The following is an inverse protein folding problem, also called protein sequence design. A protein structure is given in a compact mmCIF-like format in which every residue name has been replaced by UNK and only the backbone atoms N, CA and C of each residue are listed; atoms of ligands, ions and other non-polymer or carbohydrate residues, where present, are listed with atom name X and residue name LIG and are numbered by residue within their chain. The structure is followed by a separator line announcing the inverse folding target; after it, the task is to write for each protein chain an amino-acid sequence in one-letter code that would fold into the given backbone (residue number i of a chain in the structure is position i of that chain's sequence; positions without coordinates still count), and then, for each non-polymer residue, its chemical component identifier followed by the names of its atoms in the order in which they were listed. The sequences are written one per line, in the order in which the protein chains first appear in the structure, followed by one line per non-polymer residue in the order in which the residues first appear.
data_IF_751007445958
#
_entry.id   IF_751007445958
#
_cell.length_a   1.000
_cell.length_b   1.000
_cell.length_c   1.000
_cell.angle_alpha   90.00
_cell.angle_beta   90.00
_cell.angle_gamma   90.00
#
_symmetry.space_group_name_H-M   'P 1'
#
loop_
_entity.id
_entity.type
_entity.pdbx_description
1 polymer ?
#
# COMPACT_ATOMS: atom_id res chain seq x y z
N UNK A 1 15.03 -4.67 8.11
CA UNK A 1 15.56 -6.15 7.39
C UNK A 1 14.79 -7.31 8.35
N UNK A 2 14.13 -8.36 7.20
CA UNK A 2 13.14 -9.32 8.05
C UNK A 2 14.49 -10.03 9.19
N UNK A 3 13.68 -10.37 10.43
CA UNK A 3 14.59 -11.07 11.53
C UNK A 3 13.93 -12.32 12.07
N UNK A 4 14.09 -12.80 11.95
CA UNK A 4 14.00 -14.21 12.83
C UNK A 4 13.67 -13.95 14.36
N UNK A 5 12.89 -14.37 14.77
CA UNK A 5 13.15 -14.26 16.53
C UNK A 5 12.86 -15.46 16.94
N UNK A 6 13.26 -16.96 17.79
CA UNK A 6 13.15 -18.08 18.05
C UNK A 6 12.62 -18.45 16.51
N UNK A 7 11.87 -19.68 17.16
CA UNK A 7 11.69 -20.97 15.69
C UNK A 7 10.67 -20.25 14.91
N UNK A 8 9.82 -19.23 15.23
CA UNK A 8 8.50 -19.30 14.65
C UNK A 8 8.18 -17.83 14.19
N UNK A 9 8.58 -16.62 14.92
CA UNK A 9 8.47 -15.26 14.51
C UNK A 9 9.28 -14.43 13.31
N UNK A 10 8.88 -14.30 12.86
CA UNK A 10 9.40 -12.98 11.88
C UNK A 10 9.05 -11.63 11.81
N UNK A 11 9.99 -10.95 12.54
CA UNK A 11 10.04 -9.34 12.84
C UNK A 11 10.71 -8.64 11.55
N UNK A 12 9.82 -7.45 10.82
CA UNK A 12 10.55 -6.32 10.40
C UNK A 12 10.74 -5.18 11.13
N UNK A 13 11.23 -4.31 11.15
CA UNK A 13 11.17 -3.20 11.71
C UNK A 13 11.99 -2.58 10.39
N UNK A 14 11.76 -1.13 9.68
CA UNK A 14 12.68 -0.29 9.20
C UNK A 14 12.24 1.21 9.26
N UNK A 15 13.47 2.08 9.11
CA UNK A 15 13.42 3.78 9.14
C UNK A 15 13.70 4.10 7.87
N UNK A 16 13.48 4.74 6.67
CA UNK A 16 13.60 5.45 5.67
C UNK A 16 13.74 7.03 5.93
N UNK A 17 15.01 7.57 5.50
CA UNK A 17 15.13 9.06 5.88
C UNK A 17 14.84 10.00 4.48
N UNK A 18 14.45 10.43 3.86
CA UNK A 18 14.24 10.76 2.42
C UNK A 18 14.60 12.30 2.68
N UNK A 19 15.28 13.00 1.76
CA UNK A 19 15.39 14.71 1.46
C UNK A 19 15.27 14.71 0.17
N UNK A 20 14.96 15.68 -0.65
CA UNK A 20 13.83 16.15 -1.90
C UNK A 20 13.84 17.69 -1.94
N UNK A 21 14.96 18.16 -3.17
CA UNK A 21 14.68 19.38 -3.70
C UNK A 21 13.65 19.62 -4.79
N UNK A 22 12.74 20.56 -4.97
CA UNK A 22 12.08 20.32 -5.38
C UNK A 22 12.15 22.15 -6.17
N UNK A 23 13.11 21.94 -7.22
CA UNK A 23 13.07 23.76 -7.98
C UNK A 23 11.61 24.04 -9.18
N UNK A 24 11.02 24.91 -8.88
CA UNK A 24 10.21 25.76 -9.95
C UNK A 24 10.94 26.88 -10.46
N UNK A 25 10.79 26.77 -12.16
CA UNK A 25 11.42 27.90 -12.82
C UNK A 25 11.59 29.13 -12.33
N UNK A 26 11.90 29.92 -11.98
CA UNK A 26 11.72 31.27 -11.32
C UNK A 26 11.82 31.37 -10.29
N UNK A 27 11.32 30.53 -9.20
CA UNK A 27 11.17 30.76 -7.78
C UNK A 27 12.83 29.94 -7.11
N UNK A 28 13.23 30.19 -6.13
CA UNK A 28 13.91 29.13 -5.04
C UNK A 28 13.67 27.98 -4.85
N UNK A 29 14.52 26.75 -5.12
CA UNK A 29 14.63 25.67 -4.49
C UNK A 29 13.66 25.02 -3.06
N UNK A 30 12.98 24.62 -2.84
CA UNK A 30 12.67 24.02 -1.51
C UNK A 30 13.23 22.60 -1.41
N UNK A 31 13.52 22.26 0.03
CA UNK A 31 14.32 21.01 0.69
C UNK A 31 12.62 20.85 1.20
N UNK A 32 12.34 19.52 0.92
CA UNK A 32 11.54 18.40 1.33
C UNK A 32 12.22 16.94 2.00
N UNK A 33 12.10 16.91 3.35
CA UNK A 33 11.96 15.92 3.52
C UNK A 33 11.16 15.19 4.74
N UNK A 34 11.44 13.49 4.91
CA UNK A 34 10.44 13.01 5.32
C UNK A 34 10.92 11.43 5.40
N UNK A 35 10.36 11.13 6.84
CA UNK A 35 10.82 9.56 7.54
C UNK A 35 9.98 9.16 7.65
N UNK A 36 9.86 7.47 6.65
CA UNK A 36 8.75 6.71 7.00
C UNK A 36 9.61 5.43 7.45
N UNK A 37 8.48 5.01 7.93
CA UNK A 37 8.63 3.48 8.89
C UNK A 37 7.61 2.38 8.02
N UNK A 38 8.56 0.98 8.05
CA UNK A 38 8.15 -0.04 8.20
C UNK A 38 7.94 -1.04 9.21
N UNK A 39 7.16 -1.42 9.50
CA UNK A 39 6.83 -2.33 11.14
C UNK A 39 6.16 -3.68 10.27
N UNK A 40 6.84 -4.79 10.60
CA UNK A 40 5.81 -6.29 10.31
C UNK A 40 6.66 -6.96 11.35
N UNK A 41 4.88 -7.55 11.40
CA UNK A 41 5.54 -9.31 12.44
C UNK A 41 4.78 -10.85 11.96
N UNK A 42 5.10 -11.90 11.84
CA UNK A 42 4.73 -12.85 10.83
C UNK A 42 4.67 -14.16 12.27
N UNK A 43 4.35 -14.80 12.62
CA UNK A 43 3.78 -16.32 13.31
C UNK A 43 4.22 -17.24 12.09
N UNK A 44 5.41 -18.25 11.79
CA UNK A 44 5.50 -19.12 10.76
C UNK A 44 5.56 -20.24 11.11
N UNK A 45 4.81 -21.05 9.76
CA UNK A 45 4.71 -22.52 10.25
C UNK A 45 4.02 -22.86 11.52
N UNK A 46 2.68 -22.70 11.69
CA UNK A 46 1.77 -23.12 12.94
C UNK A 46 0.94 -24.16 11.97
N UNK A 47 1.60 -25.50 11.84
CA UNK A 47 0.84 -26.38 11.20
C UNK A 47 0.51 -25.60 9.68
N UNK A 48 1.62 -25.58 8.93
CA UNK A 48 1.50 -24.08 7.73
C UNK A 48 0.62 -23.29 7.94
N UNK A 49 0.24 -22.66 8.60
CA UNK A 49 -0.24 -21.58 8.60
C UNK A 49 0.24 -20.55 9.59
N UNK A 50 0.64 -19.11 8.49
CA UNK A 50 1.22 -17.95 8.89
C UNK A 50 0.51 -16.84 9.19
N UNK A 51 0.00 -16.45 10.23
CA UNK A 51 -0.58 -15.52 10.35
C UNK A 51 0.40 -14.00 10.71
N UNK A 52 0.25 -12.87 9.74
CA UNK A 52 1.19 -11.56 9.84
C UNK A 52 -0.29 -10.62 9.96
N UNK A 53 0.75 -9.70 10.65
CA UNK A 53 -0.16 -7.83 11.03
C UNK A 53 1.49 -6.98 10.12
N UNK A 54 1.28 -6.00 9.30
CA UNK A 54 2.16 -4.78 8.77
C UNK A 54 1.85 -3.60 8.77
N UNK A 55 2.41 -2.62 9.03
CA UNK A 55 2.74 -1.07 8.73
C UNK A 55 3.47 -0.76 8.17
N UNK A 56 2.98 0.07 7.29
CA UNK A 56 3.94 0.90 6.20
C UNK A 56 3.52 2.24 5.89
N UNK A 57 4.37 3.07 5.89
CA UNK A 57 3.69 4.60 5.30
C UNK A 57 4.99 4.82 3.73
N UNK A 58 4.42 5.99 3.07
CA UNK A 58 5.21 5.95 1.82
C UNK A 58 5.14 7.57 1.65
N UNK A 59 5.76 8.09 0.77
CA UNK A 59 5.87 9.66 0.70
C UNK A 59 6.34 9.90 -0.73
N UNK A 60 5.41 10.74 -1.37
CA UNK A 60 5.82 11.09 -2.91
C UNK A 60 6.06 12.69 -2.78
N UNK A 61 7.21 13.38 -3.19
CA UNK A 61 7.32 14.64 -3.62
C UNK A 61 6.48 15.19 -4.46
N UNK A 62 5.66 16.10 -4.30
CA UNK A 62 4.80 17.17 -5.52
C UNK A 62 5.54 18.22 -5.88
N UNK A 63 5.70 18.84 -7.22
CA UNK A 63 5.86 19.72 -8.07
C UNK A 63 5.09 20.65 -7.92
N UNK A 64 5.30 21.72 -7.60
CA UNK A 64 4.46 22.86 -7.81
C UNK A 64 3.56 23.23 -6.98
N UNK A 65 2.68 24.31 -6.60
CA UNK A 65 1.75 25.02 -6.12
C UNK A 65 0.41 24.93 -6.16
N UNK A 66 -0.20 25.10 -5.08
CA UNK A 66 -1.62 25.19 -4.89
C UNK A 66 -2.19 26.56 -5.56
N UNK A 67 -3.37 25.93 -6.09
CA UNK A 67 -3.94 27.10 -7.20
C UNK A 67 -4.81 28.56 -6.73
N UNK A 68 -5.18 27.51 -5.01
CA UNK A 68 -6.00 28.57 -4.40
C UNK A 68 -4.95 29.80 -3.56
N UNK A 69 -4.11 28.79 -2.65
CA UNK A 69 -3.32 29.47 -1.69
C UNK A 69 -1.73 30.08 -2.02
N UNK A 70 -1.78 29.60 -3.35
CA UNK A 70 0.03 29.99 -4.07
C UNK A 70 0.97 29.57 -3.15
N UNK A 71 0.51 28.16 -2.33
CA UNK A 71 1.41 27.76 -1.34
C UNK A 71 2.29 26.63 -2.47
N UNK A 72 3.59 26.32 -1.98
CA UNK A 72 3.84 24.98 -2.78
C UNK A 72 3.11 23.40 -2.28
N UNK A 73 2.90 22.67 -3.30
CA UNK A 73 2.25 21.26 -2.62
C UNK A 73 3.27 20.88 -1.70
N UNK A 74 2.87 20.65 -0.25
CA UNK A 74 3.78 19.39 0.60
C UNK A 74 3.61 17.67 -0.21
N UNK A 75 4.50 16.95 0.35
CA UNK A 75 4.28 15.77 -0.30
C UNK A 75 3.11 14.98 -0.09
N UNK A 76 2.74 13.81 -0.77
CA UNK A 76 1.52 12.89 -0.53
C UNK A 76 2.18 11.69 0.28
N UNK A 77 1.56 11.58 1.23
CA UNK A 77 1.78 10.32 2.15
C UNK A 77 0.31 9.56 2.13
N UNK A 78 1.47 8.30 2.36
CA UNK A 78 0.24 7.36 2.66
C UNK A 78 0.50 6.29 3.41
N UNK A 79 -0.55 5.63 4.60
CA UNK A 79 -0.24 4.46 5.50
C UNK A 79 -0.89 3.50 5.34
N UNK A 80 -0.53 2.41 5.23
CA UNK A 80 -1.06 0.90 5.34
C UNK A 80 -1.03 0.17 6.55
N UNK A 81 -2.45 0.25 6.69
CA UNK A 81 -1.86 -1.64 8.02
C UNK A 81 -2.78 -2.61 7.14
N UNK A 82 -2.05 -4.07 7.52
CA UNK A 82 -2.93 -5.05 6.79
C UNK A 82 -2.72 -5.99 7.56
N UNK A 83 -3.60 -6.87 7.88
CA UNK A 83 -3.44 -8.16 8.77
C UNK A 83 -3.93 -8.90 7.46
N UNK A 84 -3.44 -10.47 7.96
CA UNK A 84 -3.95 -11.55 7.03
C UNK A 84 -3.03 -12.76 7.30
N UNK A 85 -3.65 -14.17 6.69
CA UNK A 85 -2.80 -15.39 7.02
C UNK A 85 -2.32 -16.03 5.50
N UNK A 86 -1.41 -16.98 5.32
CA UNK A 86 -0.84 -17.46 4.80
C UNK A 86 -1.08 -18.88 5.21
N UNK A 87 -1.63 -20.27 4.40
CA UNK A 87 -1.38 -20.92 4.46
C UNK A 87 -0.72 -22.27 3.22
N UNK A 88 0.07 -23.00 3.70
CA UNK A 88 0.80 -23.59 3.18
C UNK A 88 0.80 -25.28 3.34
N UNK A 89 -0.09 -26.06 2.80
CA UNK A 89 -0.15 -27.56 3.42
C UNK A 89 1.28 -28.34 3.13
N UNK A 90 1.40 -28.95 4.50
CA UNK A 90 2.82 -29.49 4.27
C UNK A 90 2.98 -30.80 2.73
N UNK A 91 3.81 -30.79 2.58
CA UNK A 91 4.00 -31.88 1.55
C UNK A 91 3.52 -31.35 -0.20
N UNK A 92 3.00 -30.20 -0.26
CA UNK A 92 2.74 -29.69 -1.56
C UNK A 92 3.03 -27.87 -1.70
N UNK A 93 3.00 -28.04 -3.21
CA UNK A 93 3.80 -27.03 -3.99
C UNK A 93 2.12 -26.24 -4.38
N UNK A 94 1.66 -26.01 -2.88
CA UNK A 94 0.41 -25.15 -2.78
C UNK A 94 0.47 -23.89 -1.71
N UNK A 95 -0.67 -22.50 -1.86
CA UNK A 95 -0.52 -22.05 -1.54
C UNK A 95 -1.35 -20.67 -1.22
N UNK A 96 -2.35 -20.28 -0.28
CA UNK A 96 -3.33 -19.89 0.24
C UNK A 96 -3.00 -18.81 0.74
N UNK A 97 -2.95 -17.41 0.45
CA UNK A 97 -3.34 -16.31 1.24
C UNK A 97 -4.51 -15.30 1.48
N UNK A 98 -4.76 -14.95 2.34
CA UNK A 98 -6.02 -13.85 3.11
C UNK A 98 -5.62 -12.85 3.53
N UNK A 99 -6.17 -11.58 3.01
CA UNK A 99 -5.38 -10.37 3.95
C UNK A 99 -6.75 -9.65 3.91
N UNK A 100 -6.86 -9.04 4.82
CA UNK A 100 -7.44 -7.24 4.59
C UNK A 100 -6.71 -6.51 5.18
N UNK A 101 -7.08 -5.02 4.11
CA UNK A 101 -6.14 -3.99 4.73
C UNK A 101 -6.75 -3.03 4.43
N UNK A 102 -6.27 -1.45 5.37
CA UNK A 102 -6.75 -0.59 5.43
C UNK A 102 -4.97 0.62 4.77
N UNK A 103 -5.78 1.75 3.43
CA UNK A 103 -4.61 2.64 2.86
C UNK A 103 -5.68 3.72 3.44
N UNK A 104 -4.45 4.57 3.67
CA UNK A 104 -4.95 6.01 3.97
C UNK A 104 -3.84 6.95 3.18
N UNK A 105 -4.77 7.88 2.41
CA UNK A 105 -3.35 8.51 1.51
C UNK A 105 -4.14 10.28 2.16
N UNK A 106 -2.69 11.38 2.12
CA UNK A 106 -3.10 12.69 2.46
C UNK A 106 -2.22 13.42 1.36
N UNK A 107 -2.67 15.01 1.57
CA UNK A 107 -2.17 16.01 0.73
C UNK A 107 -2.35 15.34 -0.94
N UNK A 108 -3.40 14.73 -1.38
CA UNK A 108 -3.62 14.14 -2.79
C UNK A 108 -3.74 15.80 -3.47
N UNK A 109 -3.31 15.63 -4.66
CA UNK A 109 -4.04 16.86 -5.48
C UNK A 109 -5.61 16.53 -6.10
N UNK A 110 -6.04 16.94 -6.01
CA UNK A 110 -7.65 17.40 -6.77
C UNK A 110 -7.87 18.06 -7.36
N UNK A 111 -8.35 18.09 -8.78
CA UNK A 111 -9.12 19.86 -9.44
C UNK A 111 -9.45 20.92 -8.50
N UNK A 112 -9.38 22.21 -8.82
CA UNK A 112 -9.81 23.01 -8.42
C UNK A 112 -11.15 23.26 -8.75
N UNK A 113 -12.32 23.07 -7.79
CA UNK A 113 -13.58 22.79 -8.15
C UNK A 113 -14.45 24.66 -9.04
N UNK A 114 -13.65 25.22 -8.81
CA UNK A 114 -13.41 26.78 -9.71
C UNK A 114 -12.86 26.88 -10.63
N UNK A 115 -11.75 25.95 -11.27
CA UNK A 115 -11.17 26.20 -11.96
C UNK A 115 -10.27 24.79 -13.03
N UNK A 116 -11.41 24.03 -13.12
CA UNK A 116 -10.49 22.21 -13.19
C UNK A 116 -9.17 22.23 -14.10
N UNK A 117 -9.13 22.91 -15.01
CA UNK A 117 -7.33 23.28 -15.34
C UNK A 117 -6.54 23.55 -14.32
N UNK A 118 -6.53 23.87 -13.35
CA UNK A 118 -5.86 23.90 -12.15
C UNK A 118 -5.87 23.03 -11.09
N UNK A 119 -4.84 22.41 -10.09
CA UNK A 119 -4.48 21.65 -9.08
C UNK A 119 -4.75 22.25 -7.70
N UNK A 120 -5.68 22.01 -6.74
CA UNK A 120 -4.86 21.88 -5.43
C UNK A 120 -5.15 20.87 -4.51
N UNK A 121 -4.50 21.09 -3.21
CA UNK A 121 -4.28 20.05 -2.06
C UNK A 121 -4.53 19.91 -1.24
N UNK A 122 -5.98 19.47 -1.59
CA UNK A 122 -6.93 19.21 -0.11
C UNK A 122 -7.51 17.54 -0.39
N UNK A 123 -6.80 16.79 -1.23
CA UNK A 123 -7.30 15.56 -1.05
C UNK A 123 -7.19 14.61 -0.49
N UNK A 124 -7.59 13.83 0.45
CA UNK A 124 -7.57 12.77 1.67
C UNK A 124 -8.72 11.43 1.05
N UNK A 125 -8.11 10.49 0.72
CA UNK A 125 -8.90 8.84 0.73
C UNK A 125 -7.97 8.17 1.22
N UNK A 126 -9.79 7.06 1.69
CA UNK A 126 -9.39 6.03 1.90
C UNK A 126 -9.43 4.71 1.19
N UNK A 127 -8.77 3.63 1.24
CA UNK A 127 -9.11 2.46 0.51
C UNK A 127 -8.77 1.08 1.68
N UNK A 128 -10.00 0.62 1.86
CA UNK A 128 -10.33 -0.75 2.65
C UNK A 128 -10.51 -1.71 1.45
N UNK A 129 -9.87 -2.68 2.29
CA UNK A 129 -9.83 -4.10 0.79
C UNK A 129 -9.87 -5.42 1.83
N UNK A 130 -10.05 -6.67 0.61
CA UNK A 130 -9.68 -7.84 1.33
C UNK A 130 -9.39 -8.59 -0.21
N UNK A 131 -8.43 -9.01 0.24
CA UNK A 131 -7.23 -9.82 -1.02
C UNK A 131 -7.48 -11.70 -0.63
N UNK A 132 -7.84 -12.39 -1.69
CA UNK A 132 -7.82 -13.96 -1.43
C UNK A 132 -7.02 -14.45 -2.34
N UNK A 133 -6.08 -14.98 -2.40
CA UNK A 133 -4.75 -15.60 -3.52
C UNK A 133 -4.66 -16.82 -2.86
N UNK A 134 -4.93 -17.66 -4.70
CA UNK A 134 -3.98 -19.36 -4.65
C UNK A 134 -3.18 -19.20 -5.60
N UNK A 135 -2.07 -20.13 -5.25
CA UNK A 135 -1.20 -20.21 -6.10
C UNK A 135 -0.53 -21.46 -5.63
N UNK A 136 -0.22 -22.11 -7.07
CA UNK A 136 0.64 -23.90 -6.79
C UNK A 136 -0.13 -24.84 -7.57
N UNK A 137 0.20 -25.81 -7.38
CA UNK A 137 -0.23 -27.27 -8.16
C UNK A 137 -0.95 -27.89 -7.20
N UNK A 138 -2.03 -27.92 -8.08
CA UNK A 138 -3.88 -28.34 -7.15
C UNK A 138 -3.77 -30.16 -7.52
N UNK A 139 -2.95 -30.42 -8.47
CA UNK A 139 -2.71 -31.88 -8.98
C UNK A 139 -1.49 -32.10 -10.31
N UNK A 140 -0.40 -32.88 -10.25
CA UNK A 140 0.12 -33.57 -11.14
C UNK A 140 0.62 -33.01 -12.40
N UNK A 141 -0.98 -32.19 -13.15
CA UNK A 141 -0.82 -31.96 -14.41
C UNK A 141 -1.79 -30.89 -14.26
N UNK A 142 -1.87 -30.04 -13.62
CA UNK A 142 -2.58 -28.82 -13.32
C UNK A 142 -1.90 -27.87 -12.06
N UNK A 143 -1.42 -26.81 -12.60
CA UNK A 143 -1.51 -25.59 -11.77
C UNK A 143 -1.92 -24.52 -12.03
N UNK A 144 -2.42 -23.94 -10.97
CA UNK A 144 -3.59 -23.17 -10.97
C UNK A 144 -2.72 -21.50 -10.19
N UNK A 145 -3.02 -20.33 -10.67
CA UNK A 145 -3.18 -18.72 -10.32
C UNK A 145 -4.68 -18.55 -10.28
N UNK A 146 -5.05 -18.24 -8.78
CA UNK A 146 -6.00 -17.78 -8.93
C UNK A 146 -6.07 -16.29 -7.87
N UNK A 147 -6.72 -15.03 -7.53
CA UNK A 147 -6.68 -13.86 -6.96
C UNK A 147 -8.11 -13.84 -6.90
N UNK A 148 -8.78 -12.98 -6.10
CA UNK A 148 -10.11 -12.36 -5.67
C UNK A 148 -10.18 -11.24 -4.70
N UNK A 149 -9.76 -9.45 -5.33
CA UNK A 149 -9.82 -8.51 -4.53
C UNK A 149 -11.40 -7.84 -4.81
N UNK A 150 -11.73 -7.73 -2.97
CA UNK A 150 -12.68 -6.45 -2.84
C UNK A 150 -11.98 -4.88 -2.03
N UNK A 151 -12.50 -4.36 -3.07
CA UNK A 151 -12.28 -2.79 -2.85
C UNK A 151 -13.85 -2.02 -2.20
N UNK A 152 -13.28 -1.60 -1.39
CA UNK A 152 -14.20 -0.56 -0.44
C UNK A 152 -13.34 0.91 -0.33
N UNK A 153 -13.41 1.64 -1.61
CA UNK A 153 -13.03 3.29 -1.90
C UNK A 153 -13.68 4.08 -1.35
N UNK A 154 -13.05 4.90 -0.99
CA UNK A 154 -14.19 6.36 -0.56
C UNK A 154 -14.46 6.89 -2.55
N UNK A 155 -15.79 7.42 -1.97
CA UNK A 155 -16.15 8.21 -3.56
C UNK A 155 -15.35 8.99 -4.23
N UNK A 156 -14.47 9.60 -3.76
CA UNK A 156 -13.48 10.07 -4.74
C UNK A 156 -12.62 9.45 -5.49
N UNK A 157 -12.01 8.37 -5.52
CA UNK A 157 -11.97 6.98 -6.07
C UNK A 157 -12.50 6.43 -7.09
N UNK A 158 -14.06 6.82 -7.68
CA UNK A 158 -14.89 6.45 -8.44
C UNK A 158 -14.85 5.87 -9.31
N UNK A 159 -13.59 5.04 -9.86
CA UNK A 159 -13.09 4.67 -11.52
C UNK A 159 -13.20 2.99 -10.81
N UNK A 160 -12.87 2.75 -10.12
CA UNK A 160 -12.26 1.00 -9.94
C UNK A 160 -13.22 0.17 -9.89
N UNK A 161 -13.46 -0.77 -10.45
CA UNK A 161 -14.47 -2.58 -9.69
C UNK A 161 -14.19 -2.51 -8.52
N UNK A 162 -14.80 -2.76 -8.08
CA UNK A 162 -15.24 -3.20 -6.30
C UNK A 162 -14.73 -4.79 -6.35
N UNK A 163 -15.12 -5.58 -7.18
CA UNK A 163 -14.98 -6.89 -7.02
C UNK A 163 -13.96 -7.33 -8.82
N UNK A 164 -12.54 -8.04 -8.16
CA UNK A 164 -11.96 -8.39 -9.30
C UNK A 164 -11.43 -9.46 -8.90
N UNK A 165 -11.35 -10.08 -10.23
CA UNK A 165 -11.18 -11.65 -9.74
C UNK A 165 -10.22 -12.17 -11.53
N UNK A 166 -9.29 -13.09 -11.26
CA UNK A 166 -8.77 -13.53 -12.39
C UNK A 166 -8.35 -14.67 -12.22
N UNK A 167 -8.01 -16.38 -12.94
CA UNK A 167 -7.67 -17.51 -12.72
C UNK A 167 -7.17 -17.63 -13.92
N UNK A 168 -6.15 -18.50 -14.01
CA UNK A 168 -5.05 -19.06 -15.19
C UNK A 168 -4.54 -20.46 -14.67
#
# INVERSE_FOLDING_TARGET
VPTKIGEHWIVVAGLRHDRVKNGIVGQRDEDSSATTKRLGVMFHDWAGWSPYLSYSESFTPLAGSNAITGARYTPQEGEQIEAGVKFEPAGRDLSFTAATYELREKNRLIADPRNPNTNIQAGKTKVSGLELEVTGRLTDSFDITAHYNYLDNDKQLEATPRHQAAVW
#
